data_IF_276760652848
#
_entry.id   IF_276760652848
#
_cell.length_a   1.000
_cell.length_b   1.000
_cell.length_c   1.000
_cell.angle_alpha   90.00
_cell.angle_beta   90.00
_cell.angle_gamma   90.00
#
_symmetry.space_group_name_H-M   'P 1'
#
loop_
_entity.id
_entity.type
_entity.pdbx_description
1 polymer ?
#
# COMPACT_ATOMS: atom_id res chain seq x y z
N UNK A 1 24.30 -1.40 -4.48
CA UNK A 1 23.42 -2.68 -4.71
C UNK A 1 22.24 -2.33 -3.65
N UNK A 2 20.92 -2.64 -4.48
CA UNK A 2 19.69 -2.29 -3.76
C UNK A 2 19.59 -3.51 -2.49
N UNK A 3 19.12 -3.66 -1.01
CA UNK A 3 18.67 -4.51 -0.55
C UNK A 3 18.02 -5.29 -0.53
N UNK A 4 17.65 -6.57 -0.47
CA UNK A 4 16.40 -7.24 -0.49
C UNK A 4 15.25 -6.51 0.56
N UNK A 5 15.41 -5.77 1.05
CA UNK A 5 14.55 -4.98 2.49
C UNK A 5 13.91 -4.16 1.26
N UNK A 6 14.96 -3.06 0.85
CA UNK A 6 14.34 -2.40 -0.12
C UNK A 6 13.40 -2.82 -1.32
N UNK A 7 13.59 -3.44 -1.81
CA UNK A 7 12.43 -4.41 -2.99
C UNK A 7 11.71 -4.46 -2.11
N UNK A 8 11.51 -5.48 -1.27
CA UNK A 8 10.35 -5.61 -0.39
C UNK A 8 9.34 -4.86 -0.16
N UNK A 9 10.43 -3.64 0.24
CA UNK A 9 9.18 -2.46 0.70
C UNK A 9 8.68 -1.41 -0.75
N UNK A 10 9.69 -1.68 -1.90
CA UNK A 10 8.76 -1.28 -2.55
C UNK A 10 7.68 -2.08 -3.62
N UNK A 11 7.44 -3.36 -3.30
CA UNK A 11 6.72 -4.46 -3.69
C UNK A 11 5.80 -4.41 -2.83
N UNK A 12 5.73 -4.07 -0.93
CA UNK A 12 5.01 -4.04 -0.65
C UNK A 12 4.28 -2.35 -1.15
N UNK A 13 4.94 -1.66 -1.07
CA UNK A 13 4.30 -0.11 -1.20
C UNK A 13 3.35 -0.22 -2.24
N UNK A 14 3.78 -1.18 -3.66
CA UNK A 14 3.03 -0.88 -4.99
C UNK A 14 1.45 -1.64 -4.75
N UNK A 15 1.24 -3.23 -3.73
CA UNK A 15 0.50 -3.70 -3.86
C UNK A 15 -0.35 -3.19 -2.84
N UNK A 16 0.12 -2.02 -1.99
CA UNK A 16 -1.18 -1.15 -1.05
C UNK A 16 -1.65 -0.49 -2.21
N UNK A 17 -1.01 0.16 -2.97
CA UNK A 17 -1.52 1.43 -3.60
C UNK A 17 -2.63 0.75 -4.61
N UNK A 18 -2.49 -0.77 -5.30
CA UNK A 18 -3.00 -1.31 -5.85
C UNK A 18 -4.32 -1.72 -5.04
N UNK A 19 -4.23 -2.15 -3.85
CA UNK A 19 -5.45 -2.85 -3.35
C UNK A 19 -6.50 -1.24 -3.04
N UNK A 20 -6.12 -0.29 -2.67
CA UNK A 20 -6.58 1.18 -2.35
C UNK A 20 -7.34 1.64 -3.72
N UNK A 21 -6.51 1.44 -5.10
CA UNK A 21 -7.42 1.97 -5.74
C UNK A 21 -8.33 1.11 -6.42
N UNK A 22 -8.20 0.03 -6.21
CA UNK A 22 -9.64 -1.04 -6.59
C UNK A 22 -10.44 -0.99 -5.42
N UNK A 23 -10.36 -0.49 -4.23
CA UNK A 23 -11.21 -0.24 -3.49
C UNK A 23 -11.91 0.99 -3.10
N UNK A 24 -11.84 1.70 -4.21
CA UNK A 24 -11.84 3.01 -4.00
C UNK A 24 -11.67 4.34 -3.08
N UNK A 25 -10.50 3.74 -2.61
CA UNK A 25 -9.45 4.19 -1.73
C UNK A 25 -9.78 4.14 -0.20
N UNK A 26 -11.02 2.85 -0.05
CA UNK A 26 -11.68 2.17 1.28
C UNK A 26 -10.60 1.57 2.12
N UNK A 27 -9.98 2.11 3.09
CA UNK A 27 -8.60 1.09 3.77
C UNK A 27 -9.34 -0.10 4.21
N UNK A 28 -10.29 -0.27 4.50
CA UNK A 28 -11.41 -1.25 5.47
C UNK A 28 -11.24 -2.52 4.14
N UNK A 29 -11.51 -2.23 3.09
CA UNK A 29 -11.72 -2.85 2.12
C UNK A 29 -10.07 -3.61 1.34
N UNK A 30 -9.22 -2.38 1.12
CA UNK A 30 -7.78 -3.21 1.02
C UNK A 30 -7.39 -3.80 1.59
N UNK A 31 -7.25 -3.29 3.04
CA UNK A 31 -6.77 -4.19 4.11
C UNK A 31 -7.23 -5.78 4.27
N UNK A 32 -8.47 -6.21 3.76
CA UNK A 32 -9.52 -7.30 3.71
C UNK A 32 -8.95 -7.64 2.07
N UNK A 33 -8.80 -7.28 1.32
CA UNK A 33 -8.26 -7.71 -0.29
C UNK A 33 -6.57 -8.27 -0.07
N UNK A 34 -6.20 -7.76 0.95
CA UNK A 34 -4.47 -7.64 1.15
C UNK A 34 -4.77 -8.87 2.37
N UNK A 35 -5.82 -9.77 2.70
CA UNK A 35 -5.53 -10.63 4.13
C UNK A 35 -4.87 -9.59 4.90
N UNK A 36 -4.96 -8.21 5.72
CA UNK A 36 -4.40 -8.00 6.42
C UNK A 36 -5.67 -7.00 7.50
N UNK A 37 -5.03 -6.71 8.59
CA UNK A 37 -6.44 -6.03 9.33
C UNK A 37 -6.14 -4.40 9.15
N UNK A 38 -7.30 -3.52 9.20
CA UNK A 38 -7.22 -2.33 8.62
C UNK A 38 -6.38 -1.17 9.68
N UNK A 39 -6.03 -1.71 10.69
CA UNK A 39 -4.77 -1.25 11.90
C UNK A 39 -3.42 -1.16 10.87
N UNK A 40 -3.27 -2.39 10.51
CA UNK A 40 -1.64 -2.81 9.69
C UNK A 40 -1.78 -1.84 8.22
N UNK A 41 -2.85 -1.86 7.63
CA UNK A 41 -2.41 -0.87 6.13
C UNK A 41 -2.62 0.33 6.72
N UNK A 42 -3.06 0.81 7.81
CA UNK A 42 -2.95 2.25 8.13
C UNK A 42 -1.49 2.60 8.83
N UNK A 43 -1.32 1.58 9.10
CA UNK A 43 0.51 2.10 9.51
C UNK A 43 1.29 1.69 8.23
N UNK A 44 1.33 0.71 7.28
CA UNK A 44 1.80 0.78 6.49
C UNK A 44 1.93 2.17 5.30
N UNK A 45 0.71 2.36 5.28
CA UNK A 45 0.25 3.54 4.34
C UNK A 45 0.76 4.95 4.97
N UNK A 46 1.24 4.92 6.28
CA UNK A 46 2.19 6.26 7.03
C UNK A 46 3.60 5.69 7.09
N UNK A 47 4.17 4.35 6.61
CA UNK A 47 5.35 4.19 6.61
C UNK A 47 5.74 4.37 5.60
N UNK A 48 5.14 4.46 4.07
CA UNK A 48 5.04 4.05 2.89
C UNK A 48 4.96 6.02 2.59
N UNK A 49 4.74 6.73 3.03
CA UNK A 49 3.68 8.25 2.58
C UNK A 49 2.75 7.82 1.51
N UNK A 50 2.01 6.50 1.45
CA UNK A 50 0.99 6.56 0.14
C UNK A 50 -0.01 7.65 0.26
N UNK A 51 -0.42 8.13 -0.77
CA UNK A 51 -1.42 9.01 -1.02
C UNK A 51 -2.46 9.39 -2.09
N UNK A 52 -3.20 9.58 -1.77
CA UNK A 52 -4.70 9.56 -3.31
C UNK A 52 -3.61 10.01 -4.33
N UNK A 53 -2.85 10.93 -4.26
CA UNK A 53 -2.06 11.90 -5.59
C UNK A 53 -1.05 10.75 -6.31
N UNK A 54 -0.96 9.30 -5.80
CA UNK A 54 0.42 8.89 -5.93
C UNK A 54 -0.09 7.94 -7.37
N UNK A 55 -1.55 8.31 -7.66
CA UNK A 55 -1.74 7.12 -8.41
C UNK A 55 -1.86 7.67 -10.08
N UNK A 56 -0.94 8.80 -10.12
CA UNK A 56 -0.21 9.51 -11.20
C UNK A 56 0.78 9.06 -11.51
N UNK A 57 1.25 8.40 -11.01
CA UNK A 57 3.16 8.40 -11.20
C UNK A 57 3.29 7.07 -11.79
N UNK A 58 2.83 6.86 -13.13
CA UNK A 58 3.19 5.70 -14.32
C UNK A 58 4.55 6.16 -14.78
#
# INVERSE_FOLDING_TARGET
MDSLKNKINGIERQEIINALKECNWIMARAARKLGITERMIGYKIKKYGIRKEDVNKQ
#
